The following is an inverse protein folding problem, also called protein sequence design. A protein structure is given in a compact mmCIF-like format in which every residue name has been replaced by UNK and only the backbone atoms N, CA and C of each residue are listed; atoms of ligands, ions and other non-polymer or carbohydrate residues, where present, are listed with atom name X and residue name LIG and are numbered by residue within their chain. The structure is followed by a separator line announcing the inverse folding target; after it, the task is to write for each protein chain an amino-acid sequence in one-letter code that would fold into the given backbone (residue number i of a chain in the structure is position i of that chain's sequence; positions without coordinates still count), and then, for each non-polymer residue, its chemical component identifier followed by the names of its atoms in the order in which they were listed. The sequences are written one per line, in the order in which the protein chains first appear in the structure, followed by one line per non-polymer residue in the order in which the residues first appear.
data_IF_596413179425
#
_entry.id   IF_596413179425
#
_cell.length_a   1.000
_cell.length_b   1.000
_cell.length_c   1.000
_cell.angle_alpha   90.00
_cell.angle_beta   90.00
_cell.angle_gamma   90.00
#
_symmetry.space_group_name_H-M   'P 1'
#
loop_
_entity.id
_entity.type
_entity.pdbx_description
1 polymer ?
#
# COMPACT_ATOMS: atom_id res chain seq x y z
N UNK A 1 -11.37 -1.85 13.21
CA UNK A 1 -10.67 -2.64 11.85
C UNK A 1 -10.50 -3.82 12.87
N UNK A 2 -10.68 -5.29 12.10
CA UNK A 2 -10.75 -6.76 12.76
C UNK A 2 -9.31 -6.92 11.53
N UNK A 3 -8.12 -6.54 12.01
CA UNK A 3 -7.19 -7.31 11.39
C UNK A 3 -7.26 -8.76 11.19
N UNK A 4 -7.36 -9.46 9.94
CA UNK A 4 -7.64 -10.75 9.61
C UNK A 4 -7.03 -10.81 8.64
N UNK A 5 -6.48 -11.96 7.90
CA UNK A 5 -5.66 -12.31 7.08
C UNK A 5 -4.15 -11.43 7.49
N UNK A 6 -3.60 -11.18 5.98
CA UNK A 6 -2.30 -11.14 5.33
C UNK A 6 -1.69 -9.85 6.26
N UNK A 7 -2.68 -8.64 6.77
CA UNK A 7 -2.14 -7.94 8.03
C UNK A 7 -1.67 -8.70 9.34
N UNK A 8 -2.71 -9.54 9.84
CA UNK A 8 -1.97 -10.32 11.26
C UNK A 8 -0.61 -10.96 10.68
N UNK A 9 -0.26 -11.56 9.77
CA UNK A 9 0.54 -12.24 9.20
C UNK A 9 2.20 -11.18 9.54
N UNK A 10 1.93 -10.57 8.56
CA UNK A 10 2.81 -9.28 8.33
C UNK A 10 3.30 -8.77 10.00
N UNK A 11 2.18 -8.25 10.94
CA UNK A 11 2.40 -7.39 12.10
C UNK A 11 3.35 -9.19 12.75
N UNK A 12 2.69 -10.09 12.89
CA UNK A 12 3.21 -10.82 13.84
C UNK A 12 5.21 -11.40 12.78
N UNK A 13 5.66 -11.66 11.88
CA UNK A 13 6.43 -12.30 11.40
C UNK A 13 7.75 -10.99 10.89
N UNK A 14 6.78 -9.60 10.32
CA UNK A 14 7.83 -8.98 9.57
C UNK A 14 8.52 -7.60 10.41
N UNK A 15 9.14 -7.97 11.51
CA UNK A 15 9.39 -7.15 12.70
C UNK A 15 10.75 -6.38 13.13
N UNK A 16 11.94 -6.85 11.96
CA UNK A 16 12.68 -5.91 11.67
C UNK A 16 13.60 -5.86 10.62
N UNK A 17 14.34 -5.11 10.38
CA UNK A 17 15.09 -4.51 9.47
C UNK A 17 14.30 -4.82 8.25
N UNK A 18 14.80 -4.85 6.83
CA UNK A 18 14.11 -4.68 5.55
C UNK A 18 12.18 -4.45 6.04
N UNK A 19 11.78 -6.25 6.47
CA UNK A 19 10.82 -6.29 6.62
C UNK A 19 9.32 -5.71 7.20
N UNK A 20 10.61 -5.28 8.50
CA UNK A 20 9.47 -4.11 9.46
C UNK A 20 8.78 -2.67 8.54
N UNK A 21 10.10 -2.14 7.23
CA UNK A 21 9.60 -1.38 6.70
C UNK A 21 8.31 -1.65 6.07
N UNK A 22 7.82 -2.87 5.67
CA UNK A 22 6.61 -3.10 5.16
C UNK A 22 5.27 -3.00 5.85
N UNK A 23 5.26 -3.16 7.28
CA UNK A 23 4.25 -2.95 8.03
C UNK A 23 4.09 -1.66 8.05
N UNK A 24 5.42 -0.58 8.45
CA UNK A 24 5.14 1.02 9.29
C UNK A 24 4.80 1.37 7.72
N UNK A 25 4.77 1.11 6.68
CA UNK A 25 4.51 2.10 5.21
C UNK A 25 3.33 1.52 4.96
N UNK A 26 2.50 0.10 5.02
CA UNK A 26 1.07 -0.06 5.46
C UNK A 26 0.26 0.47 6.18
N UNK A 27 1.03 0.86 7.26
CA UNK A 27 0.28 1.37 8.31
C UNK A 27 0.35 2.88 7.82
N UNK A 28 1.39 3.51 8.06
CA UNK A 28 1.22 5.29 7.62
C UNK A 28 0.68 5.15 6.45
N UNK A 29 0.32 4.65 5.39
CA UNK A 29 -0.47 4.73 3.95
C UNK A 29 -2.01 4.87 4.92
N UNK A 30 -2.51 3.93 5.03
CA UNK A 30 -4.13 3.76 6.12
C UNK A 30 -4.22 4.91 7.18
N UNK A 31 -3.23 5.48 7.74
CA UNK A 31 -3.43 6.74 8.53
C UNK A 31 -3.44 8.03 7.82
N UNK A 32 -2.41 7.86 6.47
CA UNK A 32 -2.60 8.93 5.69
C UNK A 32 -3.67 8.84 4.97
N UNK A 33 -4.51 7.93 4.27
CA UNK A 33 -5.51 7.78 3.85
C UNK A 33 -7.17 8.59 5.40
N UNK A 34 -6.59 8.13 6.04
CA UNK A 34 -7.67 8.46 6.92
C UNK A 34 -7.47 10.16 7.28
N UNK A 35 -6.27 10.56 7.17
CA UNK A 35 -6.80 12.10 7.52
C UNK A 35 -6.82 12.95 6.09
N UNK A 36 -7.59 12.19 5.09
CA UNK A 36 -7.86 13.13 4.13
C UNK A 36 -7.16 12.94 3.21
N UNK A 37 -5.77 12.36 3.07
CA UNK A 37 -4.63 12.40 1.96
C UNK A 37 -4.56 12.22 0.93
N UNK A 38 -4.02 13.08 -0.14
CA UNK A 38 -4.49 12.49 -1.57
C UNK A 38 -2.84 11.69 -1.82
N UNK A 39 -3.19 10.08 -2.25
CA UNK A 39 -1.84 9.58 -2.41
C UNK A 39 -1.94 9.94 -4.59
N UNK A 40 -0.34 9.87 -4.25
CA UNK A 40 0.21 10.01 -6.15
C UNK A 40 1.37 9.09 -5.59
N UNK A 41 1.30 8.27 -6.79
CA UNK A 41 2.50 7.09 -6.76
C UNK A 41 3.18 7.54 -8.09
N UNK A 42 4.79 7.22 -7.65
CA UNK A 42 6.05 7.02 -8.59
C UNK A 42 5.95 5.67 -9.59
N UNK A 43 5.27 5.19 -10.49
CA UNK A 43 5.87 4.09 -10.89
C UNK A 43 6.87 3.71 -12.72
N UNK A 44 7.62 3.05 -12.36
CA UNK A 44 8.60 2.92 -13.05
C UNK A 44 8.08 1.71 -13.99
N UNK A 45 8.33 1.89 -15.58
CA UNK A 45 8.30 0.72 -16.56
C UNK A 45 7.93 -0.28 -16.45
N UNK A 46 8.98 -1.04 -15.73
CA UNK A 46 9.34 -2.41 -15.38
C UNK A 46 8.29 -2.81 -14.42
N UNK A 47 7.73 -2.08 -13.53
CA UNK A 47 6.32 -2.16 -12.39
C UNK A 47 5.34 -2.40 -13.42
N UNK A 48 5.35 -1.51 -13.91
CA UNK A 48 3.80 -1.88 -15.06
C UNK A 48 3.53 -2.78 -16.13
N UNK A 49 5.00 -3.08 -16.50
CA UNK A 49 4.81 -4.66 -17.13
C UNK A 49 4.90 -5.47 -16.04
N UNK A 50 5.48 -5.87 -14.85
CA UNK A 50 4.70 -6.52 -13.81
C UNK A 50 3.56 -6.55 -13.62
N UNK A 51 2.51 -5.94 -14.20
CA UNK A 51 1.05 -5.65 -14.16
C UNK A 51 0.54 -4.94 -12.60
N UNK A 52 1.28 -3.98 -11.89
CA UNK A 52 1.01 -4.01 -10.59
C UNK A 52 0.03 -2.59 -11.04
N UNK A 53 0.16 -1.87 -12.33
CA UNK A 53 -1.56 -1.54 -12.83
C UNK A 53 -3.00 -2.59 -12.45
N UNK A 54 -2.95 -3.31 -12.15
CA UNK A 54 -4.07 -4.41 -11.76
C UNK A 54 -4.59 -3.86 -10.77
N UNK A 55 -3.25 -4.18 -9.19
CA UNK A 55 -3.87 -3.65 -8.15
C UNK A 55 -3.95 -2.60 -8.00
N UNK A 56 -3.22 -1.37 -8.45
CA UNK A 56 -3.42 -0.25 -8.58
C UNK A 56 -4.90 0.35 -9.43
N UNK A 57 -5.83 -0.74 -10.26
CA UNK A 57 -6.80 -0.03 -10.32
C UNK A 57 -7.84 0.13 -9.55
N UNK A 58 -8.06 -1.14 -8.49
CA UNK A 58 -9.17 -0.82 -7.58
C UNK A 58 -8.75 0.07 -6.49
N UNK A 59 -7.62 0.33 -6.32
CA UNK A 59 -7.31 1.49 -5.28
C UNK A 59 -7.41 2.13 -5.80
N UNK A 60 -7.54 2.75 -7.21
CA UNK A 60 -7.88 4.06 -7.74
C UNK A 60 -9.62 4.13 -7.62
N UNK A 61 -10.25 3.30 -8.10
CA UNK A 61 -11.87 3.15 -7.78
C UNK A 61 -12.31 3.32 -6.52
N UNK A 62 -11.63 2.86 -5.48
CA UNK A 62 -11.77 2.96 -3.87
C UNK A 62 -11.10 4.73 -3.63
N UNK A 63 -10.38 5.44 -4.41
CA UNK A 63 -9.93 6.94 -3.94
C UNK A 63 -9.21 6.43 -2.72
N UNK A 64 -8.35 5.04 -2.70
CA UNK A 64 -7.28 5.29 -2.75
C UNK A 64 -5.51 6.02 -3.15
N UNK A 65 -5.65 6.12 -4.48
CA UNK A 65 -4.83 6.77 -5.38
C UNK A 65 -5.23 7.44 -6.11
N UNK A 66 -4.92 8.42 -6.30
CA UNK A 66 -5.36 10.39 -7.04
C UNK A 66 -4.79 10.40 -8.23
N UNK A 67 -3.74 9.75 -8.09
CA UNK A 67 -2.10 10.27 -9.17
C UNK A 67 -1.34 9.17 -9.47
N UNK A 68 -1.11 8.47 -10.86
CA UNK A 68 0.13 7.87 -10.88
C UNK A 68 1.29 8.57 -11.92
N UNK A 69 2.35 8.55 -12.02
CA UNK A 69 3.46 9.46 -12.89
C UNK A 69 4.09 8.26 -13.39
#
# INVERSE_FOLDING_TARGET
MKTSGIAKFIRHHYRHFNAAALADAAEGYCQFLKNDGKMMITLAGAMSTAELGLSLAEMIRRDKVHAIT
#
